data_IF_906968683585
#
_entry.id   IF_906968683585
#
_cell.length_a   1.000
_cell.length_b   1.000
_cell.length_c   1.000
_cell.angle_alpha   90.00
_cell.angle_beta   90.00
_cell.angle_gamma   90.00
#
_symmetry.space_group_name_H-M   'P 1'
#
loop_
_entity.id
_entity.type
_entity.pdbx_description
1 polymer ?
#
# COMPACT_ATOMS: atom_id res chain seq x y z
N UNK A 1 -21.10 -4.01 5.94
CA UNK A 1 -20.45 -3.83 4.68
C UNK A 1 -19.93 -4.90 4.56
N UNK A 2 -20.10 -6.12 4.34
CA UNK A 2 -18.91 -7.15 4.10
C UNK A 2 -17.93 -7.48 2.98
N UNK A 3 -17.12 -6.57 3.00
CA UNK A 3 -15.81 -6.98 2.03
C UNK A 3 -15.57 -8.59 1.32
N UNK A 4 -15.44 -8.53 0.88
CA UNK A 4 -15.51 -10.35 0.03
C UNK A 4 -15.41 -11.28 0.87
N UNK A 5 -15.68 -11.97 1.65
CA UNK A 5 -14.96 -13.12 2.76
C UNK A 5 -14.34 -14.40 2.02
N UNK A 6 -14.97 -14.87 0.92
CA UNK A 6 -14.45 -16.16 0.35
C UNK A 6 -13.87 -15.94 -0.73
N UNK A 7 -12.59 -16.87 -1.07
CA UNK A 7 -11.96 -16.82 -2.87
C UNK A 7 -12.99 -16.57 -3.41
N UNK A 8 -13.88 -17.76 -3.87
CA UNK A 8 -15.18 -17.42 -4.59
C UNK A 8 -16.04 -16.14 -4.63
N UNK A 9 -16.36 -15.04 -3.99
CA UNK A 9 -16.33 -14.07 -4.15
C UNK A 9 -15.29 -12.68 -4.77
N UNK A 10 -14.46 -13.32 -4.13
CA UNK A 10 -13.01 -12.58 -5.09
C UNK A 10 -13.04 -12.42 -6.16
N UNK A 11 -12.71 -14.35 -6.86
CA UNK A 11 -12.72 -14.56 -7.91
C UNK A 11 -13.97 -13.47 -8.71
N UNK A 12 -14.92 -13.99 -8.20
CA UNK A 12 -16.35 -13.35 -9.23
C UNK A 12 -16.37 -11.91 -9.55
N UNK A 13 -16.01 -11.14 -8.33
CA UNK A 13 -15.76 -9.56 -8.18
C UNK A 13 -14.50 -9.15 -9.43
N UNK A 14 -13.31 -10.10 -9.65
CA UNK A 14 -12.11 -9.60 -10.59
C UNK A 14 -12.67 -10.14 -11.76
N UNK A 15 -13.23 -10.71 -12.03
CA UNK A 15 -13.91 -11.47 -13.11
C UNK A 15 -14.65 -10.55 -13.97
N UNK A 16 -15.51 -9.65 -12.97
CA UNK A 16 -16.05 -8.97 -13.31
C UNK A 16 -16.18 -7.54 -13.73
N UNK A 17 -14.77 -7.02 -12.87
CA UNK A 17 -14.03 -6.18 -12.64
C UNK A 17 -12.17 -5.95 -13.26
N UNK A 18 -11.77 -6.85 -14.23
CA UNK A 18 -10.65 -7.43 -14.74
C UNK A 18 -9.90 -6.11 -15.43
N UNK A 19 -10.43 -4.74 -15.30
CA UNK A 19 -9.68 -3.56 -15.63
C UNK A 19 -9.16 -3.10 -14.65
N UNK A 20 -9.34 -3.97 -12.87
CA UNK A 20 -8.75 -3.73 -12.26
C UNK A 20 -7.39 -4.15 -11.81
N UNK A 21 -7.04 -5.34 -12.58
CA UNK A 21 -5.76 -5.88 -12.39
C UNK A 21 -5.15 -5.08 -13.22
N UNK A 22 -3.82 -4.04 -12.94
CA UNK A 22 -3.09 -3.72 -13.31
C UNK A 22 -2.49 -3.20 -13.17
N UNK A 23 -0.96 -2.81 -13.04
CA UNK A 23 0.02 -2.64 -12.12
C UNK A 23 0.17 -1.01 -11.61
N UNK A 24 -0.82 0.19 -12.45
CA UNK A 24 -1.47 0.95 -11.32
C UNK A 24 -2.09 0.90 -10.38
N UNK A 25 -3.19 0.11 -10.81
CA UNK A 25 -4.31 -0.25 -9.69
C UNK A 25 -3.22 -0.44 -8.33
N UNK A 26 -2.43 -1.69 -8.07
CA UNK A 26 -1.68 -2.14 -7.22
C UNK A 26 -1.34 -1.26 -6.58
N UNK A 27 -0.23 -0.32 -7.49
CA UNK A 27 0.14 1.51 -6.69
C UNK A 27 -0.37 2.07 -5.81
N UNK A 28 -1.57 2.10 -6.55
CA UNK A 28 -2.31 3.19 -5.72
C UNK A 28 -3.02 2.78 -5.01
N UNK A 29 -3.23 1.03 -4.58
CA UNK A 29 -3.76 0.85 -3.34
C UNK A 29 -2.55 0.57 -2.42
N UNK A 30 -1.86 0.26 -2.53
CA UNK A 30 -0.10 0.31 -1.90
C UNK A 30 -0.45 1.47 -1.17
N UNK A 31 -0.60 2.73 -1.84
CA UNK A 31 -0.44 4.33 -1.32
C UNK A 31 -1.79 4.67 -0.59
N UNK A 32 -2.87 3.94 -0.43
CA UNK A 32 -4.34 3.62 -0.02
C UNK A 32 -3.17 2.99 1.64
N UNK A 33 -2.90 2.07 1.51
CA UNK A 33 -2.46 1.21 2.84
C UNK A 33 -1.86 1.90 3.66
N UNK A 34 -0.63 3.03 3.28
CA UNK A 34 0.17 3.32 3.67
C UNK A 34 -0.79 4.76 4.65
N UNK A 35 -1.42 5.37 3.98
CA UNK A 35 -2.60 6.24 4.78
C UNK A 35 -3.38 5.68 5.25
N UNK A 36 -3.86 4.61 5.56
CA UNK A 36 -5.00 4.36 6.55
C UNK A 36 -3.87 3.39 7.77
N UNK A 37 -2.67 3.24 7.19
CA UNK A 37 -1.83 2.97 8.56
C UNK A 37 -1.68 4.06 9.56
N UNK A 38 -1.26 5.46 8.55
CA UNK A 38 -1.23 6.13 9.67
C UNK A 38 -2.67 7.09 10.50
N UNK A 39 -3.56 6.54 9.68
CA UNK A 39 -4.99 6.85 10.56
C UNK A 39 -5.27 5.79 11.56
N UNK A 40 -4.48 5.04 11.94
CA UNK A 40 -4.58 3.48 13.16
C UNK A 40 -5.70 2.43 12.41
N UNK A 41 -6.47 2.63 11.05
CA UNK A 41 -6.79 1.03 11.12
C UNK A 41 -6.22 -0.08 10.55
N UNK A 42 -5.39 -0.60 11.61
CA UNK A 42 -4.82 -1.85 10.87
C UNK A 42 -5.16 -2.85 10.84
N UNK A 43 -6.49 -2.74 10.87
CA UNK A 43 -7.60 -4.30 10.44
C UNK A 43 -7.90 -3.84 9.14
N UNK A 44 -7.98 -2.09 8.70
CA UNK A 44 -7.86 -2.66 7.62
C UNK A 44 -6.70 -2.48 6.18
N UNK A 45 -5.72 -2.33 7.04
CA UNK A 45 -4.07 -2.28 6.70
C UNK A 45 -4.26 -3.79 6.04
N UNK A 46 -4.22 -4.19 6.98
CA UNK A 46 -4.12 -6.03 7.05
C UNK A 46 -5.12 -6.90 5.55
N UNK A 47 -5.92 -6.34 5.18
CA UNK A 47 -6.98 -6.22 4.54
C UNK A 47 -6.47 -6.01 3.02
N UNK A 48 -5.88 -4.52 2.82
CA UNK A 48 -5.33 -3.51 1.81
C UNK A 48 -4.12 -5.07 1.79
N UNK A 49 -3.46 -4.99 2.59
CA UNK A 49 -1.85 -5.67 2.12
C UNK A 49 -2.46 -7.00 1.51
N UNK A 50 -3.35 -7.76 1.56
CA UNK A 50 -4.08 -9.01 1.66
C UNK A 50 -4.57 -8.89 0.23
N UNK A 51 -5.39 -7.48 0.01
CA UNK A 51 -5.49 -7.82 -2.09
C UNK A 51 -4.98 -7.16 -2.72
N UNK A 52 -3.34 -6.20 -2.34
CA UNK A 52 -2.42 -5.74 -2.97
C UNK A 52 -2.17 -6.74 -3.12
N UNK A 53 -1.38 -8.19 -2.44
CA UNK A 53 -0.74 -9.01 -2.79
C UNK A 53 -1.50 -10.38 -3.45
N UNK A 54 -2.60 -10.18 -3.93
CA UNK A 54 -3.77 -11.08 -4.75
C UNK A 54 -3.23 -10.41 -5.95
N UNK A 55 -3.45 -8.87 -6.61
CA UNK A 55 -3.41 -7.96 -7.35
C UNK A 55 -2.26 -8.42 -8.17
N UNK A 56 -0.97 -8.85 -7.12
CA UNK A 56 0.32 -8.47 -7.56
C UNK A 56 0.67 -9.86 -8.47
N UNK A 57 -0.11 -11.00 -7.45
CA UNK A 57 0.37 -12.88 -8.12
C UNK A 57 -0.46 -12.54 -9.44
N UNK A 58 -1.99 -11.48 -9.54
CA UNK A 58 -2.25 -12.29 -10.87
C UNK A 58 -2.10 -11.49 -12.38
N UNK A 59 -1.62 -10.24 -11.62
CA UNK A 59 -0.19 -8.96 -12.85
C UNK A 59 0.94 -9.85 -13.10
N UNK A 60 1.67 -10.57 -12.60
CA UNK A 60 2.78 -11.71 -12.39
C UNK A 60 2.58 -12.38 -13.27
N UNK A 61 1.00 -13.50 -13.14
CA UNK A 61 0.75 -14.54 -13.72
C UNK A 61 0.39 -13.79 -15.18
N UNK A 62 -0.20 -12.46 -15.28
CA UNK A 62 -0.19 -11.66 -16.86
C UNK A 62 0.75 -11.27 -17.80
N UNK A 63 2.19 -11.31 -16.97
CA UNK A 63 3.41 -11.02 -17.51
C UNK A 63 3.71 -12.29 -18.43
N UNK A 64 3.37 -13.34 -18.60
CA UNK A 64 3.62 -14.82 -19.30
C UNK A 64 2.22 -15.27 -20.03
N UNK A 65 1.19 -14.59 -19.48
CA UNK A 65 -0.38 -15.24 -20.59
C UNK A 65 -0.52 -13.73 -20.42
N UNK A 66 -1.60 -13.22 -21.63
CA UNK A 66 -2.16 -11.72 -21.77
C UNK A 66 -3.40 -12.12 -21.53
N UNK A 67 -4.46 -13.43 -21.66
CA UNK A 67 -5.44 -12.99 -20.87
C UNK A 67 -5.79 -13.03 -19.20
N UNK A 68 -6.00 -12.08 -19.04
CA UNK A 68 -6.46 -11.83 -17.53
C UNK A 68 -7.45 -12.51 -17.06
N UNK A 69 -8.67 -12.97 -17.44
CA UNK A 69 -9.42 -14.46 -16.99
C UNK A 69 -8.91 -15.30 -16.45
N UNK A 70 -7.72 -15.96 -17.47
CA UNK A 70 -6.99 -17.07 -17.13
C UNK A 70 -6.13 -16.85 -16.09
N UNK A 71 -5.43 -15.37 -15.55
CA UNK A 71 -4.85 -15.22 -14.94
C UNK A 71 -5.29 -15.42 -13.18
N UNK A 72 -6.89 -14.73 -13.52
CA UNK A 72 -7.38 -14.98 -11.90
C UNK A 72 -7.63 -16.16 -11.78
N UNK A 73 -8.55 -16.95 -12.94
CA UNK A 73 -8.43 -18.25 -12.60
C UNK A 73 -7.66 -19.41 -12.05
N UNK A 74 -6.45 -18.86 -12.73
CA UNK A 74 -4.84 -19.91 -12.30
C UNK A 74 -4.41 -19.39 -11.04
N UNK A 75 -4.68 -17.88 -10.41
CA UNK A 75 -4.28 -17.92 -8.87
C UNK A 75 -5.37 -18.60 -8.40
N UNK A 76 -6.90 -18.05 -8.19
CA UNK A 76 -7.81 -18.98 -7.47
C UNK A 76 -7.84 -20.43 -7.51
N UNK A 77 -6.78 -21.20 -8.59
CA UNK A 77 -6.60 -22.30 -8.39
C UNK A 77 -5.26 -22.81 -7.78
N UNK A 78 -4.39 -21.98 -7.93
CA UNK A 78 -3.38 -21.72 -6.89
C UNK A 78 -3.70 -21.47 -5.19
N UNK A 79 -4.31 -20.66 -5.03
CA UNK A 79 -5.05 -20.99 -3.86
C UNK A 79 -5.76 -21.78 -2.94
N UNK A 80 -6.02 -23.08 -4.10
CA UNK A 80 -6.75 -24.25 -3.46
C UNK A 80 -5.54 -25.21 -2.74
N UNK A 81 -3.91 -24.99 -3.06
CA UNK A 81 -2.74 -25.46 -2.96
C UNK A 81 -2.22 -24.72 -1.24
N UNK A 82 -2.24 -25.86 0.06
CA UNK A 82 -1.45 -24.99 1.12
C UNK A 82 -0.48 -24.69 1.47
N UNK A 83 0.40 -25.01 0.25
CA UNK A 83 1.88 -24.32 0.71
C UNK A 83 1.61 -23.20 0.00
N UNK A 84 1.31 -23.06 -1.15
CA UNK A 84 0.75 -21.74 -1.75
C UNK A 84 0.58 -20.38 -0.71
N UNK A 85 -0.98 -21.30 -0.10
CA UNK A 85 -1.42 -20.15 0.56
C UNK A 85 -0.91 -19.82 2.05
N UNK A 86 0.20 -20.86 2.49
CA UNK A 86 0.89 -20.65 3.33
C UNK A 86 2.26 -19.74 3.31
N UNK A 87 2.82 -19.84 1.62
CA UNK A 87 3.28 -18.35 1.00
C UNK A 87 2.60 -17.01 0.92
N UNK A 88 1.69 -17.20 0.26
CA UNK A 88 0.98 -16.03 0.04
C UNK A 88 0.48 -15.48 0.82
N UNK A 89 -0.03 -16.11 2.55
CA UNK A 89 0.14 -15.47 3.82
C UNK A 89 1.72 -14.72 4.19
N UNK A 90 2.54 -15.59 3.91
CA UNK A 90 4.11 -15.03 4.54
C UNK A 90 4.27 -13.37 3.54
N UNK A 91 3.89 -13.54 2.12
CA UNK A 91 3.92 -11.79 1.95
C UNK A 91 2.99 -11.40 2.16
N UNK A 92 1.77 -11.38 2.38
CA UNK A 92 1.17 -10.33 3.10
C UNK A 92 1.49 -9.62 4.32
N UNK A 93 1.95 -10.73 5.26
CA UNK A 93 2.61 -9.93 6.25
C UNK A 93 3.96 -9.12 5.75
N UNK A 94 4.79 -9.43 5.26
CA UNK A 94 5.89 -8.67 4.75
C UNK A 94 4.96 -7.49 4.07
N UNK A 95 3.89 -7.04 3.32
CA UNK A 95 3.70 -6.46 3.00
C UNK A 95 2.86 -5.44 3.95
N UNK A 96 2.46 -6.06 5.07
CA UNK A 96 1.77 -5.22 6.16
C UNK A 96 3.20 -4.69 6.91
N UNK A 97 4.10 -5.58 7.21
CA UNK A 97 5.31 -4.73 8.02
C UNK A 97 6.07 -3.87 6.88
N UNK A 98 5.82 -3.67 5.90
CA UNK A 98 6.23 -2.41 4.96
C UNK A 98 5.36 -1.51 4.82
N UNK A 99 3.89 -1.56 5.03
CA UNK A 99 3.20 -0.06 5.58
C UNK A 99 3.92 0.70 6.04
N UNK A 100 4.11 -0.66 8.01
CA UNK A 100 3.84 0.48 9.00
C UNK A 100 5.35 0.82 8.97
N UNK A 101 6.38 0.45 8.45
CA UNK A 101 8.06 0.78 7.70
C UNK A 101 7.77 2.16 6.82
N UNK A 102 7.15 2.15 5.91
CA UNK A 102 6.65 3.83 5.50
C UNK A 102 5.60 4.40 6.29
N UNK A 103 4.75 4.28 6.87
CA UNK A 103 4.13 5.46 7.96
C UNK A 103 5.10 5.77 8.77
N UNK A 104 5.63 5.20 9.52
CA UNK A 104 6.62 5.85 10.35
C UNK A 104 8.28 6.76 9.22
N UNK A 105 8.13 6.31 8.06
CA UNK A 105 9.00 7.75 7.12
C UNK A 105 8.10 8.43 7.58
N UNK A 106 6.81 8.94 6.57
CA UNK A 106 6.26 9.92 6.65
C UNK A 106 6.43 10.95 7.84
N UNK A 107 5.61 10.08 9.26
CA UNK A 107 5.60 10.31 10.36
C UNK A 107 6.74 11.32 10.63
N UNK A 108 8.18 10.91 10.51
CA UNK A 108 9.53 11.29 10.74
C UNK A 108 9.73 12.50 9.67
N UNK A 109 9.46 12.40 8.59
CA UNK A 109 9.46 13.82 7.82
C UNK A 109 8.35 15.05 7.88
N UNK A 110 7.63 14.34 8.26
CA UNK A 110 6.16 15.36 8.33
C UNK A 110 7.16 16.18 10.34
N UNK A 111 7.31 15.58 11.01
CA UNK A 111 7.76 15.99 12.14
C UNK A 111 9.74 16.94 11.89
N UNK A 112 10.31 16.58 10.77
CA UNK A 112 11.10 16.95 10.36
C UNK A 112 11.17 18.26 9.40
N UNK A 113 9.76 18.59 9.13
CA UNK A 113 9.71 19.82 8.49
C UNK A 113 9.02 20.86 9.04
N UNK A 114 8.41 20.49 10.09
CA UNK A 114 7.67 21.39 11.43
C UNK A 114 9.07 21.84 12.29
N UNK A 115 10.08 21.53 12.36
CA UNK A 115 11.16 21.69 12.83
C UNK A 115 12.29 22.71 12.08
N UNK A 116 12.04 22.71 10.51
CA UNK A 116 12.76 23.69 9.98
C UNK A 116 11.73 24.41 9.48
N UNK A 117 10.84 24.94 9.62
CA UNK A 117 9.73 25.79 9.68
C UNK A 117 9.56 27.16 10.91
N UNK A 118 10.23 26.35 12.16
CA UNK A 118 10.15 26.92 13.32
C UNK A 118 11.38 27.35 13.81
N UNK A 119 12.47 27.68 13.22
CA UNK A 119 13.52 28.70 13.81
C UNK A 119 13.26 30.19 13.16
N UNK A 120 13.24 30.67 14.38
CA UNK A 120 12.58 32.46 14.23
C UNK A 120 14.01 32.77 13.64
N UNK A 121 13.07 34.20 12.52
CA UNK A 121 14.07 35.10 12.35
C UNK A 121 14.77 35.88 13.31
N UNK A 122 15.64 35.35 13.97
CA UNK A 122 16.18 36.60 14.75
C UNK A 122 17.44 36.87 14.60
N UNK A 123 17.75 37.44 13.45
CA UNK A 123 19.44 38.64 12.78
C UNK A 123 18.92 39.54 12.51
N UNK A 124 18.04 40.36 13.17
CA UNK A 124 18.57 41.98 12.57
C UNK A 124 19.23 42.83 14.48
N UNK A 125 20.40 42.23 14.13
CA UNK A 125 21.69 43.12 14.87
C UNK A 125 21.92 44.53 14.21
N UNK A 126 21.71 45.50 14.26
CA UNK A 126 21.60 46.71 14.54
C UNK A 126 23.10 47.06 14.71
N UNK A 127 23.20 47.98 13.29
CA UNK A 127 24.48 49.20 13.04
C UNK A 127 23.54 50.51 13.54
N UNK A 128 23.82 51.08 14.59
CA UNK A 128 23.80 52.29 14.23
C UNK A 128 24.75 53.12 13.41
N UNK A 129 24.21 54.09 12.78
CA UNK A 129 25.34 55.02 12.36
C UNK A 129 25.18 56.33 13.07
N UNK A 130 26.17 56.27 13.83
CA UNK A 130 26.70 57.69 14.69
C UNK A 130 26.93 58.69 13.77
N UNK A 131 26.13 59.28 13.99
CA UNK A 131 26.06 61.22 13.50
C UNK A 131 27.20 61.73 14.37
N UNK A 132 28.28 62.08 13.70
CA UNK A 132 29.39 63.10 14.00
C UNK A 132 30.39 62.89 12.95
#
# INVERSE_FOLDING_TARGET
MALMKTNDDQELFLNQNSGLISPTAVKCIRAFGIMIDLRGDFALVEHVARVVQLLENIVELGENEKNKMKCIEEFFKKMRDKSFQDQFQSKVKASYLWYDAQARQYDNDDHNQDKLNAEPEQNNNKTKVDEM
#
